data_IF_941221876446
#
_entry.id   IF_941221876446
#
_cell.length_a   1.000
_cell.length_b   1.000
_cell.length_c   1.000
_cell.angle_alpha   90.00
_cell.angle_beta   90.00
_cell.angle_gamma   90.00
#
_symmetry.space_group_name_H-M   'P 1'
#
loop_
_entity.id
_entity.type
_entity.pdbx_description
1 polymer ?
#
# COMPACT_ATOMS: atom_id res chain seq x y z
N UNK A 1 -0.80 -15.75 0.36
CA UNK A 1 0.18 -14.62 0.63
C UNK A 1 1.31 -14.44 -0.70
N UNK A 2 1.82 -13.53 -1.39
CA UNK A 2 2.49 -13.75 -2.22
C UNK A 2 3.20 -12.43 -2.32
N UNK A 3 4.44 -12.16 -2.46
CA UNK A 3 6.16 -11.50 -1.88
C UNK A 3 6.20 -11.27 -3.37
N UNK A 4 6.20 -10.13 -3.80
CA UNK A 4 6.82 -9.78 -5.11
C UNK A 4 7.84 -7.95 -4.53
N UNK A 5 8.46 -8.23 -3.59
CA UNK A 5 8.74 -6.82 -2.74
C UNK A 5 10.66 -6.87 -3.84
N UNK A 6 11.22 -5.51 -3.82
CA UNK A 6 12.32 -5.24 -4.49
C UNK A 6 12.47 -5.97 -5.95
N UNK A 7 11.54 -5.59 -7.11
CA UNK A 7 10.72 -5.64 -8.30
C UNK A 7 11.46 -4.58 -8.72
N UNK A 8 11.09 -4.52 -10.26
CA UNK A 8 10.55 -3.48 -11.24
C UNK A 8 9.25 -3.43 -11.43
N UNK A 9 8.37 -3.97 -11.04
CA UNK A 9 6.67 -4.05 -11.03
C UNK A 9 6.36 -1.92 -11.26
N UNK A 10 5.61 -1.85 -12.08
CA UNK A 10 5.34 -0.77 -12.52
C UNK A 10 3.53 -0.52 -13.04
N UNK A 11 3.14 -1.44 -13.12
CA UNK A 11 1.86 -2.06 -13.56
C UNK A 11 1.70 -3.36 -13.88
N UNK A 12 0.87 -3.79 -14.88
CA UNK A 12 0.17 -5.24 -15.25
C UNK A 12 -0.28 -6.08 -13.85
N UNK A 13 -1.08 -5.07 -13.05
CA UNK A 13 -1.79 -6.46 -11.82
C UNK A 13 -2.86 -7.28 -12.30
N UNK A 14 -2.89 -6.70 -13.41
CA UNK A 14 -4.21 -7.22 -14.10
C UNK A 14 -4.15 -8.73 -13.93
N UNK A 15 -2.93 -9.16 -14.17
CA UNK A 15 -2.23 -11.10 -14.75
C UNK A 15 -3.07 -11.14 -13.07
N UNK A 16 -2.23 -10.92 -12.01
CA UNK A 16 -2.56 -11.04 -10.41
C UNK A 16 -3.84 -11.32 -10.11
N UNK A 17 -4.49 -10.38 -10.54
CA UNK A 17 -6.09 -10.56 -10.17
C UNK A 17 -6.73 -11.51 -10.90
N UNK A 18 -6.58 -11.73 -12.27
CA UNK A 18 -7.43 -13.12 -12.49
C UNK A 18 -6.25 -14.44 -12.23
N UNK A 19 -5.24 -14.46 -11.71
CA UNK A 19 -4.77 -15.92 -12.22
C UNK A 19 -4.66 -16.36 -9.99
N UNK A 20 -4.88 -14.70 -9.21
CA UNK A 20 -4.73 -15.89 -7.53
C UNK A 20 -6.20 -14.94 -7.18
N UNK A 21 -7.11 -15.32 -7.23
CA UNK A 21 -8.36 -14.51 -6.86
C UNK A 21 -8.40 -14.76 -5.26
N UNK A 22 -8.18 -15.79 -4.48
CA UNK A 22 -7.58 -16.38 -3.28
C UNK A 22 -6.77 -15.70 -2.51
N UNK A 23 -5.98 -14.85 -2.72
CA UNK A 23 -5.09 -14.06 -2.44
C UNK A 23 -5.73 -13.27 -1.36
N UNK A 24 -4.58 -13.01 -0.31
CA UNK A 24 -5.02 -12.32 0.94
C UNK A 24 -4.14 -11.25 1.71
N UNK A 25 -2.37 -11.49 1.02
CA UNK A 25 -1.85 -10.79 1.32
C UNK A 25 -0.99 -10.27 0.13
N UNK A 26 -0.33 -9.29 -0.12
CA UNK A 26 0.35 -8.92 -1.41
C UNK A 26 1.41 -7.96 -0.82
N UNK A 27 2.60 -8.41 -0.94
CA UNK A 27 3.73 -7.19 -0.66
C UNK A 27 4.59 -6.98 -2.43
N UNK A 28 4.50 -5.55 -2.60
CA UNK A 28 4.97 -4.95 -3.87
C UNK A 28 5.74 -3.79 -2.99
N UNK A 29 6.45 -3.78 -1.79
CA UNK A 29 7.69 -2.66 -1.42
C UNK A 29 8.02 -2.94 -2.64
N UNK A 30 9.18 -1.90 -2.26
CA UNK A 30 10.53 -1.32 -3.14
C UNK A 30 10.11 -1.81 -4.86
N UNK A 31 8.68 -1.17 -5.61
CA UNK A 31 8.81 -1.84 -6.46
C UNK A 31 8.11 -0.22 -7.11
N UNK A 32 8.28 0.22 -8.69
CA UNK A 32 7.96 1.37 -9.14
C UNK A 32 6.51 1.98 -9.74
N UNK A 33 5.76 1.42 -8.30
CA UNK A 33 4.56 2.13 -8.47
C UNK A 33 4.51 3.36 -7.85
N UNK A 34 3.95 4.60 -8.71
CA UNK A 34 3.64 5.90 -8.95
C UNK A 34 2.29 6.27 -8.43
N UNK A 35 1.62 5.93 -9.55
CA UNK A 35 -0.10 6.02 -9.65
C UNK A 35 -0.73 5.09 -8.74
N UNK A 36 -1.86 5.79 -7.52
CA UNK A 36 -2.88 5.07 -7.81
C UNK A 36 -3.87 3.99 -8.63
N UNK A 37 -4.20 4.66 -9.70
CA UNK A 37 -4.64 4.06 -10.86
C UNK A 37 -3.88 2.53 -11.22
N UNK A 38 -2.68 2.67 -10.97
CA UNK A 38 -2.58 1.24 -11.16
C UNK A 38 -2.57 0.12 -10.10
N UNK A 39 -3.10 0.28 -9.04
CA UNK A 39 -3.88 -0.29 -8.21
C UNK A 39 -5.20 -0.81 -8.88
N UNK A 40 -6.01 -0.39 -9.53
CA UNK A 40 -7.33 -0.63 -9.83
C UNK A 40 -7.89 -1.98 -9.98
N UNK A 41 -6.67 -2.94 -10.96
CA UNK A 41 -6.82 -4.15 -10.82
C UNK A 41 -6.80 -5.04 -9.66
N UNK A 42 -6.16 -4.66 -8.74
CA UNK A 42 -6.35 -5.79 -7.47
C UNK A 42 -7.89 -5.54 -6.56
N UNK A 43 -8.61 -4.27 -7.18
CA UNK A 43 -9.98 -4.87 -6.73
C UNK A 43 -11.08 -5.85 -6.99
N UNK A 44 -10.58 -6.65 -8.10
CA UNK A 44 -11.06 -7.93 -8.07
C UNK A 44 -10.60 -9.02 -7.49
N UNK A 45 -9.95 -8.89 -6.46
CA UNK A 45 -9.36 -9.58 -5.48
C UNK A 45 -10.26 -9.26 -4.60
N UNK A 46 -11.36 -9.95 -4.13
CA UNK A 46 -12.23 -9.88 -3.06
C UNK A 46 -11.39 -9.97 -1.65
N UNK A 47 -10.66 -10.97 -1.59
CA UNK A 47 -10.26 -11.91 -0.20
C UNK A 47 -9.07 -10.84 -0.08
N UNK A 48 -8.61 -10.05 -0.64
CA UNK A 48 -7.00 -9.38 -0.37
C UNK A 48 -7.48 -8.20 0.83
N UNK A 49 -6.56 -8.69 1.69
CA UNK A 49 -7.00 -8.38 3.12
C UNK A 49 -5.66 -7.31 3.27
N UNK A 50 -4.56 -7.82 2.95
CA UNK A 50 -3.03 -6.65 3.26
C UNK A 50 -2.34 -6.58 2.21
N UNK A 51 -1.71 -5.25 2.14
CA UNK A 51 -1.22 -4.76 0.76
C UNK A 51 -0.28 -4.05 1.46
N UNK A 52 1.35 -4.00 1.32
CA UNK A 52 2.58 -3.64 1.36
C UNK A 52 2.81 -2.84 0.21
N UNK A 53 3.12 -1.69 -0.15
CA UNK A 53 3.36 -0.64 -1.16
C UNK A 53 5.04 0.20 -0.39
N UNK A 54 5.55 -0.02 0.49
CA UNK A 54 6.42 0.85 1.46
C UNK A 54 7.49 0.61 0.48
N UNK A 55 8.30 1.85 0.28
CA UNK A 55 9.54 2.15 -0.53
C UNK A 55 9.03 2.12 -1.85
N UNK A 56 7.16 2.44 -2.26
CA UNK A 56 6.70 2.70 -3.93
C UNK A 56 6.59 4.54 -3.89
N UNK A 57 7.18 4.87 -4.75
CA UNK A 57 6.62 6.55 -5.64
C UNK A 57 5.77 7.17 -5.21
N UNK A 58 4.78 5.81 -4.91
CA UNK A 58 3.14 5.96 -4.62
C UNK A 58 2.74 6.63 -3.28
N UNK A 59 3.60 5.79 -2.56
CA UNK A 59 3.37 6.32 -1.11
C UNK A 59 3.92 8.02 -0.36
N UNK A 60 4.54 8.58 -1.69
CA UNK A 60 4.76 10.12 -1.51
C UNK A 60 3.42 10.94 -1.78
N UNK A 61 2.34 10.67 -2.60
CA UNK A 61 1.61 11.16 -2.47
C UNK A 61 0.72 12.03 -1.06
N UNK A 62 0.06 13.03 -1.76
CA UNK A 62 -0.67 13.64 -0.82
C UNK A 62 -2.01 12.79 -0.79
N UNK A 63 -2.69 12.24 0.20
CA UNK A 63 -3.72 11.18 1.08
C UNK A 63 -3.77 10.00 0.30
N UNK A 64 -2.13 9.30 0.03
CA UNK A 64 -1.97 8.01 -0.33
C UNK A 64 -3.07 7.16 0.55
N UNK A 65 -3.46 6.97 1.35
CA UNK A 65 -3.67 5.74 2.76
C UNK A 65 -5.14 5.98 2.32
N UNK A 66 -5.52 7.41 2.60
CA UNK A 66 -7.09 7.86 2.19
C UNK A 66 -7.27 6.94 0.59
N UNK A 67 -6.84 7.63 -0.40
CA UNK A 67 -7.01 7.25 -1.53
C UNK A 67 -6.71 5.88 -2.10
N UNK A 68 -5.77 4.95 -1.79
CA UNK A 68 -6.01 3.32 -1.86
C UNK A 68 -7.07 2.64 -0.64
N UNK A 69 -7.25 2.94 0.43
CA UNK A 69 -8.54 2.54 1.22
C UNK A 69 -9.85 3.07 0.12
N UNK A 70 -10.06 4.09 0.01
CA UNK A 70 -11.09 4.61 -1.13
C UNK A 70 -11.25 3.32 -2.14
N UNK A 71 -9.98 3.06 -2.88
CA UNK A 71 -9.82 2.37 -4.24
C UNK A 71 -10.14 0.97 -3.84
N UNK A 72 -9.30 0.40 -2.58
CA UNK A 72 -9.60 -0.94 -2.32
C UNK A 72 -10.27 -1.21 -1.14
N UNK A 73 -12.04 -0.65 -0.61
CA UNK A 73 -12.58 -1.00 0.36
C UNK A 73 -12.18 -2.18 0.87
N UNK A 74 -11.61 -3.60 0.10
CA UNK A 74 -11.87 -4.64 1.16
C UNK A 74 -10.56 -4.60 1.56
N UNK A 75 -9.73 -3.80 2.04
CA UNK A 75 -8.50 -4.01 2.42
C UNK A 75 -8.88 -3.34 3.82
N UNK A 76 -8.18 -4.30 4.41
CA UNK A 76 -8.10 -4.00 5.89
C UNK A 76 -6.50 -3.01 6.26
N UNK A 77 -5.51 -3.79 5.85
CA UNK A 77 -4.27 -3.39 6.14
C UNK A 77 -3.24 -2.91 5.21
N UNK A 78 -3.01 -1.89 5.07
CA UNK A 78 -2.19 -0.72 4.22
C UNK A 78 -0.57 -0.76 4.94
N UNK A 79 0.82 -1.13 4.30
CA UNK A 79 1.76 -0.88 4.80
C UNK A 79 2.18 -1.79 6.32
N UNK A 80 1.09 -2.59 6.84
CA UNK A 80 1.44 -2.78 8.62
C UNK A 80 0.19 -2.31 8.94
N UNK A 81 -0.43 -1.22 8.77
CA UNK A 81 -1.47 -0.61 9.59
C UNK A 81 -2.98 -0.20 8.82
N UNK A 82 -3.70 -0.30 9.48
CA UNK A 82 -5.36 -0.36 9.22
C UNK A 82 -5.97 1.60 9.44
N UNK A 83 -6.91 1.70 8.94
CA UNK A 83 -7.41 3.14 8.60
C UNK A 83 -7.39 3.57 9.92
N UNK A 84 -7.49 2.97 11.01
CA UNK A 84 -7.14 4.00 12.79
C UNK A 84 -6.05 4.12 12.55
N UNK A 85 -5.16 3.50 11.99
CA UNK A 85 -3.42 3.05 12.12
C UNK A 85 -2.90 2.11 13.55
N UNK A 86 -3.72 1.71 13.44
CA UNK A 86 -3.65 0.48 13.88
C UNK A 86 -2.68 -0.41 13.56
N UNK A 87 -1.57 -0.99 14.15
CA UNK A 87 -0.82 -2.17 13.33
C UNK A 87 -1.65 -3.31 13.38
N UNK A 88 -1.12 -4.07 12.69
CA UNK A 88 -1.50 -5.42 12.00
C UNK A 88 -1.08 -6.64 13.15
N UNK A 89 -1.69 -7.13 13.50
CA UNK A 89 -0.72 -8.34 14.46
C UNK A 89 -0.57 -9.30 13.83
N UNK A 90 0.78 -9.17 14.48
CA UNK A 90 1.79 -10.37 13.85
C UNK A 90 1.36 -11.35 13.93
N UNK A 91 1.06 -11.72 11.81
CA UNK A 91 0.83 -12.32 11.34
C UNK A 91 1.86 -13.71 11.01
N UNK A 92 1.91 -14.30 12.30
CA UNK A 92 3.12 -14.89 12.35
C UNK A 92 1.99 -16.65 12.32
N UNK A 93 2.07 -17.41 10.86
CA UNK A 93 0.76 -18.08 11.46
C UNK A 93 1.37 -19.61 12.43
N UNK A 94 2.44 -19.66 13.09
CA UNK A 94 2.74 -20.29 13.81
C UNK A 94 2.30 -20.47 15.57
N UNK A 95 1.50 -19.44 15.92
CA UNK A 95 1.60 -18.81 16.96
C UNK A 95 0.02 -19.66 17.67
N UNK A 96 -1.06 -20.10 16.96
CA UNK A 96 -2.29 -20.48 17.29
C UNK A 96 -1.50 -22.17 17.16
N UNK A 97 -0.57 -23.04 17.84
CA UNK A 97 -0.64 -24.16 17.69
C UNK A 97 -0.68 -24.43 19.34
N UNK A 98 -1.15 -24.03 20.09
CA UNK A 98 -1.38 -25.14 21.46
C UNK A 98 -3.04 -25.06 21.97
N UNK A 99 -4.02 -25.42 21.28
CA UNK A 99 -5.04 -25.65 21.71
C UNK A 99 -4.78 -27.51 21.94
N UNK A 100 -4.02 -27.80 22.57
CA UNK A 100 -4.21 -29.36 22.94
C UNK A 100 -4.48 -29.02 24.34
N UNK A 101 -6.11 -29.04 24.67
CA UNK A 101 -6.47 -29.75 25.62
C UNK A 101 -6.80 -31.02 26.57
N UNK A 102 -5.46 -31.15 26.25
CA UNK A 102 -5.25 -32.30 26.94
C UNK A 102 -5.48 -32.26 28.67
N UNK A 103 -6.89 -32.65 28.89
CA UNK A 103 -7.16 -32.75 29.78
C UNK A 103 -6.77 -34.23 30.67
N UNK A 104 -5.60 -34.62 31.17
CA UNK A 104 -5.32 -35.53 31.49
C UNK A 104 -5.46 -35.11 33.22
N UNK A 105 -6.02 -35.34 33.28
CA UNK A 105 -6.61 -35.95 35.19
C UNK A 105 -6.15 -37.06 35.27
N UNK A 106 -4.71 -36.62 36.31
CA UNK A 106 -4.41 -37.69 36.38
C UNK A 106 -3.13 -37.25 37.83
N UNK A 107 -4.27 -37.50 39.11
CA UNK A 107 -3.09 -38.23 40.19
C UNK A 107 -2.08 -37.56 41.19
N UNK A 108 -2.33 -36.89 42.08
CA UNK A 108 -1.59 -36.70 43.00
C UNK A 108 -0.89 -38.00 42.99
N UNK A 109 0.64 -37.63 43.51
CA UNK A 109 1.80 -38.16 43.91
C UNK A 109 3.24 -37.31 44.27
N UNK A 110 2.99 -37.03 45.57
CA UNK A 110 4.74 -36.76 46.06
C UNK A 110 5.70 -37.36 45.84
N UNK A 111 6.64 -35.96 45.30
CA UNK A 111 8.17 -37.02 45.20
C UNK A 111 8.98 -35.82 44.89
N UNK A 112 9.11 -35.43 46.38
CA UNK A 112 10.69 -34.74 47.05
C UNK A 112 11.34 -33.48 45.26
N UNK A 113 12.01 -32.36 46.88
CA UNK A 113 13.08 -31.55 46.41
C UNK A 113 13.73 -31.80 46.15
N UNK A 114 14.73 -31.92 45.39
CA UNK A 114 16.35 -31.77 44.83
C UNK A 114 16.25 -30.50 44.07
N UNK A 115 17.05 -29.51 45.62
CA UNK A 115 17.52 -28.20 45.17
C UNK A 115 18.83 -28.78 44.79
N UNK A 116 19.16 -28.33 43.22
CA UNK A 116 20.51 -27.88 42.74
C UNK A 116 20.77 -26.78 42.88
N UNK A 117 21.84 -26.51 44.10
CA UNK A 117 22.59 -25.67 44.56
C UNK A 117 23.45 -25.53 43.60
N UNK A 118 23.87 -24.32 42.58
CA UNK A 118 25.34 -24.32 41.66
C UNK A 118 25.67 -22.81 41.67
N UNK A 119 25.90 -22.38 42.78
CA UNK A 119 26.48 -21.03 42.46
C UNK A 119 27.04 -20.31 41.63
N UNK A 120 26.92 -18.72 42.24
CA UNK A 120 27.25 -17.46 41.90
C UNK A 120 28.60 -17.33 40.72
N UNK A 121 28.33 -17.05 39.62
CA UNK A 121 29.56 -16.25 38.78
C UNK A 121 29.17 -14.73 38.96
N UNK A 122 29.37 -14.08 39.84
CA UNK A 122 29.80 -12.70 39.96
C UNK A 122 31.08 -12.65 39.00
N UNK A 123 31.34 -11.74 38.23
CA UNK A 123 32.54 -10.38 37.92
C UNK A 123 32.56 -10.73 36.00
N UNK A 124 31.46 -9.99 35.05
CA UNK A 124 32.74 -9.14 34.60
C UNK A 124 32.32 -7.47 34.23
N UNK A 125 32.64 -6.36 34.90
CA UNK A 125 33.11 -5.22 34.97
C UNK A 125 33.80 -4.80 33.50
N UNK A 126 32.69 -4.33 32.36
CA UNK A 126 33.81 -3.89 31.40
C UNK A 126 32.94 -2.35 30.89
N UNK A 127 33.40 -0.86 32.11
CA UNK A 127 33.61 -0.18 31.42
C UNK A 127 34.27 -0.25 30.48
N UNK A 128 33.93 0.24 29.25
CA UNK A 128 34.47 0.68 28.18
C UNK A 128 33.78 2.06 27.60
N UNK A 129 34.54 3.25 28.08
CA UNK A 129 34.79 4.31 27.59
C UNK A 129 33.82 5.31 26.16
N UNK A 130 33.81 6.38 27.52
CA UNK A 130 33.01 7.59 26.38
C UNK A 130 34.61 7.94 25.81
N UNK A 131 33.95 8.27 24.34
CA UNK A 131 34.47 9.07 23.39
C UNK A 131 33.95 10.00 23.32
N UNK A 132 33.54 10.83 23.37
CA UNK A 132 33.19 12.49 22.44
C UNK A 132 33.85 12.37 21.39
N UNK A 133 32.69 12.73 19.47
CA UNK A 133 33.47 13.15 18.57
C UNK A 133 32.26 14.33 18.14
N UNK A 134 31.81 15.38 18.81
CA UNK A 134 31.81 16.39 17.89
C UNK A 134 31.95 16.49 16.40
N UNK A 135 31.26 16.60 16.03
CA UNK A 135 31.41 17.44 14.19
C UNK A 135 30.38 18.45 13.97
N UNK A 136 30.02 19.74 14.64
CA UNK A 136 29.68 20.81 14.00
C UNK A 136 30.35 21.05 12.49
N UNK A 137 28.65 20.80 11.72
CA UNK A 137 29.02 21.02 10.19
C UNK A 137 27.65 22.43 9.86
N UNK A 138 28.18 23.75 10.94
CA UNK A 138 27.70 24.63 9.84
C UNK A 138 28.20 25.02 8.32
N UNK A 139 27.53 24.48 7.77
CA UNK A 139 28.09 25.55 6.34
C UNK A 139 26.58 25.85 5.99
N UNK A 140 26.63 27.49 6.14
CA UNK A 140 25.88 28.50 5.76
C UNK A 140 26.07 28.42 4.19
N UNK A 141 24.88 28.14 3.36
CA UNK A 141 24.84 28.87 2.06
C UNK A 141 24.07 30.05 1.64
N UNK A 142 23.75 31.04 2.66
CA UNK A 142 23.53 32.19 2.11
C UNK A 142 23.75 32.71 0.57
N UNK A 143 22.54 32.98 0.05
CA UNK A 143 22.11 34.42 -0.80
C UNK A 143 22.57 33.85 -2.38
N UNK A 144 22.04 34.02 -3.48
CA UNK A 144 21.89 34.42 -4.53
C UNK A 144 20.61 35.13 -5.09
N UNK A 145 19.85 36.37 -4.92
CA UNK A 145 19.21 36.97 -6.05
C UNK A 145 19.10 36.19 -7.47
N UNK A 146 17.88 36.83 -7.61
CA UNK A 146 17.43 36.69 -9.14
C UNK A 146 16.00 37.73 -9.74
N UNK A 147 16.30 38.35 -9.07
CA UNK A 147 14.77 39.30 -9.39
C UNK A 147 15.32 40.37 -11.06
N UNK A 148 14.63 39.13 -12.42
CA UNK A 148 13.71 40.36 -13.11
C UNK A 148 13.06 39.00 -13.68
N UNK A 149 11.63 39.77 -14.42
CA UNK A 149 11.30 40.85 -14.68
C UNK A 149 10.03 40.17 -15.55
N UNK A 150 9.04 41.38 -15.66
CA UNK A 150 7.72 41.35 -16.85
C UNK A 150 6.89 40.11 -16.78
N UNK A 151 5.61 41.00 -16.13
CA UNK A 151 4.55 40.95 -16.68
C UNK A 151 3.73 40.02 -17.35
N UNK A 152 3.09 39.33 -17.68
CA UNK A 152 1.37 39.19 -18.82
C UNK A 152 0.36 38.52 -18.06
N UNK A 153 -0.50 39.84 -18.02
CA UNK A 153 -2.06 39.03 -17.71
C UNK A 153 -2.22 38.59 -19.02
N UNK A 154 -3.07 37.52 -18.99
CA UNK A 154 -3.93 36.62 -19.64
C UNK A 154 -4.19 35.47 -19.06
N UNK A 155 -5.52 36.00 -18.10
CA UNK A 155 -6.55 35.24 -18.05
C UNK A 155 -7.48 34.91 -19.25
N UNK A 156 -7.55 33.75 -19.86
CA UNK A 156 -8.73 32.74 -20.24
C UNK A 156 -8.42 31.49 -20.52
N UNK A 157 -8.64 30.45 -20.32
CA UNK A 157 -9.52 29.06 -20.72
C UNK A 157 -8.52 28.34 -21.81
N UNK A 158 -8.34 26.96 -21.24
CA UNK A 158 -8.35 25.85 -21.62
C UNK A 158 -8.90 25.33 -23.13
N UNK A 159 -8.71 24.52 -23.81
CA UNK A 159 -7.12 23.59 -23.60
C UNK A 159 -6.59 23.43 -25.29
N UNK A 160 -5.40 22.53 -25.10
CA UNK A 160 -4.96 22.02 -26.67
C UNK A 160 -5.33 20.59 -26.92
N UNK A 161 -5.41 20.54 -28.22
CA UNK A 161 -5.34 19.07 -28.83
C UNK A 161 -6.46 19.33 -29.59
N UNK A 162 -6.68 18.38 -30.87
CA UNK A 162 -5.70 17.50 -31.14
C UNK A 162 -6.21 17.48 -32.90
N UNK A 163 -4.97 17.42 -33.92
CA UNK A 163 -4.51 16.55 -35.15
C UNK A 163 -4.96 14.95 -35.32
N UNK A 164 -5.76 14.45 -35.85
CA UNK A 164 -5.86 13.75 -36.32
C UNK A 164 -6.90 13.36 -37.36
N UNK A 165 -6.43 12.35 -38.50
CA UNK A 165 -7.23 11.97 -39.75
C UNK A 165 -8.34 11.87 -39.91
N UNK A 166 -9.76 12.24 -40.27
CA UNK A 166 -10.77 11.79 -40.90
C UNK A 166 -10.34 10.90 -42.21
N UNK A 167 -10.82 9.65 -42.61
CA UNK A 167 -11.07 8.64 -43.50
C UNK A 167 -12.92 8.39 -43.61
N UNK A 168 -13.37 9.05 -44.56
CA UNK A 168 -14.31 8.73 -45.17
C UNK A 168 -15.67 8.31 -44.46
N UNK A 169 -17.40 8.90 -44.67
CA UNK A 169 -18.13 8.44 -45.51
C UNK A 169 -19.26 7.90 -44.22
N UNK A 170 -20.63 8.11 -44.85
CA UNK A 170 -21.40 8.34 -45.38
C UNK A 170 -22.89 8.77 -44.81
N UNK A 171 -22.93 9.97 -44.98
CA UNK A 171 -24.44 10.19 -44.11
C UNK A 171 -24.93 11.40 -44.75
N UNK A 172 -25.99 9.96 -46.08
CA UNK A 172 -27.16 10.48 -46.43
C UNK A 172 -28.01 9.72 -46.31
N UNK A 173 -29.10 9.84 -45.28
CA UNK A 173 -30.92 9.63 -45.79
C UNK A 173 -31.39 10.44 -44.81
N UNK A 174 -32.30 11.56 -45.63
CA UNK A 174 -33.44 12.02 -44.60
C UNK A 174 -34.71 10.98 -45.17
N UNK A 175 -35.49 10.54 -44.49
CA UNK A 175 -36.75 10.81 -44.82
C UNK A 175 -37.83 10.99 -43.30
N UNK A 176 -38.49 11.87 -43.07
CA UNK A 176 -39.90 12.36 -42.28
C UNK A 176 -41.16 11.59 -43.09
N UNK A 177 -41.61 10.58 -43.07
CA UNK A 177 -42.99 10.58 -43.39
C UNK A 177 -43.72 9.42 -42.33
N UNK A 178 -44.80 9.97 -42.43
CA UNK A 178 -46.01 8.92 -41.80
C UNK A 178 -46.40 8.83 -40.00
N UNK A 179 -47.35 9.94 -39.55
CA UNK A 179 -48.89 9.85 -39.75
C UNK A 179 -49.73 8.76 -38.66
N UNK A 180 -50.00 9.39 -38.11
CA UNK A 180 -51.75 10.10 -37.99
C UNK A 180 -52.27 8.54 -36.73
N UNK A 181 -53.07 8.98 -36.06
CA UNK A 181 -54.18 8.32 -35.09
C UNK A 181 -53.52 7.31 -34.08
N UNK A 182 -54.27 7.84 -32.88
CA UNK A 182 -55.40 6.84 -32.27
C UNK A 182 -55.66 7.76 -31.20
N UNK A 183 -57.07 8.20 -31.27
CA UNK A 183 -58.13 8.13 -30.39
C UNK A 183 -58.24 7.24 -29.11
N UNK A 184 -58.17 7.23 -27.79
CA UNK A 184 -59.54 6.77 -27.25
C UNK A 184 -59.54 6.54 -25.53
N UNK A 185 -60.77 7.39 -25.61
CA UNK A 185 -61.38 7.78 -23.98
C UNK A 185 -60.53 7.65 -22.73
#
# INVERSE_FOLDING_TARGET
QLELSDNRISGGLEVLAERTPNLTHLNLSGNKIKDINTLEPLKKLPNLHSLDLFNCEVTMLINYRESVFTLLPQLTYLDGFDADDQEAPDSDPEADGDGLEDEYENGEDDLDEEVIDDEEDEDDDLEGEEEEDGVDDEEEDEEEDGEDDEEDEADDDLPRGEKRKRNLEDEGEEDPEDEEDDEDD
#
